data_IF_667651850425
#
_entry.id   IF_667651850425
#
_cell.length_a   1.000
_cell.length_b   1.000
_cell.length_c   1.000
_cell.angle_alpha   90.00
_cell.angle_beta   90.00
_cell.angle_gamma   90.00
#
_symmetry.space_group_name_H-M   'P 1'
#
loop_
_entity.id
_entity.type
_entity.pdbx_description
1 polymer ?
#
# COMPACT_ATOMS: atom_id res chain seq x y z
N UNK A 1 -14.76 5.71 -18.23
CA UNK A 1 -14.07 6.67 -18.77
C UNK A 1 -12.61 5.66 -19.22
N UNK A 2 -12.59 5.51 -20.09
CA UNK A 2 -11.11 4.99 -20.26
C UNK A 2 -9.76 5.80 -20.23
N UNK A 3 -9.22 5.15 -19.59
CA UNK A 3 -7.43 5.61 -19.05
C UNK A 3 -6.46 4.60 -19.77
N UNK A 4 -5.72 5.82 -20.62
CA UNK A 4 -4.65 4.88 -21.39
C UNK A 4 -3.22 5.43 -20.24
N UNK A 5 -2.53 4.12 -20.49
CA UNK A 5 -1.13 4.59 -19.15
C UNK A 5 0.10 3.90 -20.21
N UNK A 6 0.92 4.26 -20.51
CA UNK A 6 2.52 3.57 -21.16
C UNK A 6 3.09 2.46 -20.50
N UNK A 7 3.26 1.44 -20.90
CA UNK A 7 3.65 0.52 -19.81
C UNK A 7 4.85 -0.47 -20.86
N UNK A 8 6.00 -0.31 -20.41
CA UNK A 8 7.65 -0.90 -20.99
C UNK A 8 6.86 -2.36 -21.40
N UNK A 9 7.39 -3.17 -22.76
CA UNK A 9 7.04 -4.29 -23.06
C UNK A 9 7.63 -5.19 -22.11
N UNK A 10 8.50 -4.94 -21.66
CA UNK A 10 8.80 -6.23 -20.55
C UNK A 10 7.89 -6.58 -19.69
N UNK A 11 7.51 -5.52 -18.88
CA UNK A 11 6.71 -5.77 -18.22
C UNK A 11 4.71 -5.98 -18.61
N UNK A 12 4.74 -5.50 -19.77
CA UNK A 12 3.53 -5.57 -20.68
C UNK A 12 3.10 -7.39 -20.91
N UNK A 13 4.41 -7.88 -20.83
CA UNK A 13 4.67 -9.16 -21.38
C UNK A 13 4.20 -10.15 -19.79
N UNK A 14 5.29 -9.79 -19.10
CA UNK A 14 5.20 -10.48 -17.65
C UNK A 14 3.31 -10.44 -17.12
N UNK A 15 2.61 -9.52 -17.25
CA UNK A 15 1.17 -9.04 -17.25
C UNK A 15 0.00 -9.97 -18.49
N UNK A 16 0.38 -10.10 -19.44
CA UNK A 16 -0.13 -10.92 -20.60
C UNK A 16 0.67 -12.81 -19.78
N UNK A 17 1.46 -12.72 -19.70
CA UNK A 17 1.93 -14.54 -19.38
C UNK A 17 1.17 -14.67 -17.63
N UNK A 18 1.05 -13.69 -17.11
CA UNK A 18 0.16 -13.52 -15.45
C UNK A 18 -1.66 -13.87 -15.87
N UNK A 19 -1.56 -13.11 -17.13
CA UNK A 19 -2.94 -13.06 -16.97
C UNK A 19 -3.75 -14.17 -17.65
N UNK A 20 -2.61 -15.02 -18.37
CA UNK A 20 -3.06 -16.03 -19.17
C UNK A 20 -2.78 -17.11 -18.25
N UNK A 21 -1.95 -17.55 -17.14
CA UNK A 21 -1.48 -18.39 -16.65
C UNK A 21 -2.93 -18.59 -15.23
N UNK A 22 -3.34 -17.65 -14.90
CA UNK A 22 -4.67 -17.11 -13.88
C UNK A 22 -6.00 -17.23 -14.35
N UNK A 23 -5.97 -17.34 -15.80
CA UNK A 23 -7.31 -17.11 -16.69
C UNK A 23 -7.95 -15.76 -16.06
N UNK A 24 -7.53 -14.94 -15.65
CA UNK A 24 -8.10 -13.04 -15.39
C UNK A 24 -7.67 -12.34 -16.70
N UNK A 25 -8.48 -11.58 -16.08
CA UNK A 25 -8.06 -10.37 -17.03
C UNK A 25 -6.77 -9.42 -16.89
N UNK A 26 -6.08 -8.62 -18.04
CA UNK A 26 -5.01 -7.75 -17.41
C UNK A 26 -5.64 -6.09 -16.52
N UNK A 27 -6.75 -5.98 -16.88
CA UNK A 27 -7.44 -5.18 -16.45
C UNK A 27 -7.80 -5.06 -14.96
N UNK A 28 -7.94 -6.11 -14.64
CA UNK A 28 -8.09 -6.86 -13.12
C UNK A 28 -6.79 -7.00 -12.09
N UNK A 29 -5.59 -7.23 -13.01
CA UNK A 29 -4.23 -6.81 -12.07
C UNK A 29 -4.25 -5.43 -12.01
N UNK A 30 -4.52 -4.93 -13.37
CA UNK A 30 -4.26 -3.35 -13.10
C UNK A 30 -4.64 -2.73 -11.78
N UNK A 31 -5.99 -2.98 -12.27
CA UNK A 31 -7.14 -2.23 -10.83
C UNK A 31 -6.74 -2.79 -9.63
N UNK A 32 -6.22 -3.96 -9.40
CA UNK A 32 -5.68 -4.61 -8.24
C UNK A 32 -4.72 -3.59 -7.53
N UNK A 33 -3.67 -3.73 -8.50
CA UNK A 33 -1.94 -2.71 -8.60
C UNK A 33 -2.40 -1.34 -8.29
N UNK A 34 -3.67 -0.82 -8.93
CA UNK A 34 -3.71 0.33 -8.55
C UNK A 34 -4.01 0.74 -7.45
N UNK A 35 -4.94 0.16 -6.43
CA UNK A 35 -6.02 0.07 -5.25
C UNK A 35 -4.68 -0.01 -4.37
N UNK A 36 -4.30 -1.55 -4.37
CA UNK A 36 -2.79 -1.76 -3.20
C UNK A 36 -1.89 -0.25 -3.14
N UNK A 37 -1.61 -0.03 -4.45
CA UNK A 37 -1.03 1.52 -4.42
C UNK A 37 -1.21 2.51 -3.92
N UNK A 38 -2.47 2.63 -4.38
CA UNK A 38 -3.24 3.65 -3.25
C UNK A 38 -3.44 3.99 -2.25
N UNK A 39 -4.07 2.50 -1.57
CA UNK A 39 -4.11 2.03 -0.19
C UNK A 39 -2.80 1.97 0.57
N UNK A 40 -1.48 1.99 0.18
CA UNK A 40 -0.05 2.55 0.90
C UNK A 40 0.42 3.46 0.88
N UNK A 41 0.01 4.00 0.16
CA UNK A 41 0.31 5.76 -0.46
C UNK A 41 -0.59 6.67 0.57
N UNK A 42 -1.99 6.54 0.56
CA UNK A 42 -2.57 6.86 1.73
C UNK A 42 -2.32 6.39 3.03
N UNK A 43 -2.02 5.31 3.00
CA UNK A 43 -1.96 4.95 4.70
C UNK A 43 -0.35 5.84 4.91
N UNK A 44 0.73 5.70 3.99
CA UNK A 44 1.92 6.19 4.62
C UNK A 44 1.81 7.43 4.96
N UNK A 45 1.06 8.66 3.62
CA UNK A 45 0.35 9.87 3.79
C UNK A 45 0.01 10.60 5.37
N UNK A 46 -0.93 9.50 5.57
CA UNK A 46 -1.74 9.92 6.88
C UNK A 46 -0.20 9.73 8.15
N UNK A 47 0.41 8.50 8.18
CA UNK A 47 1.38 8.23 9.20
C UNK A 47 2.22 9.08 9.35
N UNK A 48 2.81 10.18 7.95
CA UNK A 48 3.90 11.36 7.50
C UNK A 48 2.88 12.37 8.40
N UNK A 49 1.36 12.55 8.07
CA UNK A 49 1.03 13.78 8.88
C UNK A 49 0.50 13.93 10.14
N UNK A 50 0.56 12.32 10.84
CA UNK A 50 0.32 12.15 12.36
C UNK A 50 2.11 12.33 12.64
N UNK A 51 3.17 12.12 12.15
CA UNK A 51 4.28 12.56 12.33
C UNK A 51 4.94 13.85 12.33
N UNK A 52 4.23 14.47 11.45
CA UNK A 52 4.59 16.12 11.37
C UNK A 52 3.86 17.05 12.21
N UNK A 53 2.85 16.33 12.69
CA UNK A 53 1.96 17.24 13.71
C UNK A 53 2.75 17.77 14.78
N UNK A 54 3.14 19.39 14.78
CA UNK A 54 3.93 19.70 16.02
C UNK A 54 2.86 19.69 17.53
N UNK A 55 1.37 19.24 17.53
CA UNK A 55 0.72 19.07 18.26
C UNK A 55 1.01 17.53 18.76
N UNK A 56 1.58 16.67 18.30
CA UNK A 56 1.72 15.33 18.80
C UNK A 56 2.43 15.07 19.66
N UNK A 57 1.71 14.60 20.57
CA UNK A 57 2.12 14.25 21.90
C UNK A 57 2.96 12.77 21.32
N UNK A 58 4.15 12.02 22.21
CA UNK A 58 4.95 11.09 21.95
C UNK A 58 4.82 10.72 23.52
N UNK A 59 5.24 9.30 23.22
CA UNK A 59 5.08 8.20 24.37
C UNK A 59 6.66 7.58 24.13
N UNK A 60 6.53 6.92 25.50
CA UNK A 60 8.26 5.90 25.74
C UNK A 60 7.80 4.69 25.45
N UNK A 61 8.43 4.55 24.34
CA UNK A 61 8.41 2.60 24.27
C UNK A 61 8.20 1.86 25.30
N UNK A 62 8.53 1.85 26.52
CA UNK A 62 7.69 1.16 27.54
C UNK A 62 6.37 1.26 28.10
N UNK A 63 5.72 2.66 27.49
CA UNK A 63 4.45 3.06 28.14
C UNK A 63 3.33 2.39 26.80
N UNK A 64 4.01 2.09 25.06
CA UNK A 64 3.44 2.06 24.60
C UNK A 64 3.45 -0.13 24.28
N UNK A 65 4.32 -0.29 25.17
CA UNK A 65 4.39 -1.70 25.03
C UNK A 65 3.28 -1.83 26.19
N UNK A 66 2.82 -1.51 27.33
CA UNK A 66 2.10 -1.42 28.41
C UNK A 66 0.74 -1.21 28.08
N UNK A 67 0.54 -0.10 27.12
CA UNK A 67 -1.06 -0.15 26.75
C UNK A 67 -1.19 -0.52 25.80
N UNK A 68 -0.65 -1.24 25.03
CA UNK A 68 -0.56 -2.30 23.95
C UNK A 68 -1.17 -4.12 24.73
N UNK A 69 -1.07 -4.16 26.09
CA UNK A 69 -0.99 -5.80 26.76
C UNK A 69 0.40 -6.79 25.94
N UNK A 70 1.44 -6.09 25.13
CA UNK A 70 2.91 -6.00 25.64
C UNK A 70 3.62 -6.44 26.21
N UNK A 71 3.49 -5.24 27.65
CA UNK A 71 4.29 -5.57 28.78
C UNK A 71 4.50 -6.93 29.62
N UNK A 72 6.27 -6.93 29.29
CA UNK A 72 6.06 -8.39 30.51
C UNK A 72 5.74 -8.53 31.37
N UNK A 73 5.60 -9.72 31.87
CA UNK A 73 5.92 -10.55 32.71
C UNK A 73 6.69 -9.49 34.18
#
# INVERSE_FOLDING_TARGET
MIRSVRIPDELASRLDALARATKRSKSSFIVEALERYLDEREELELALARLRDPAAEWVDHEEVRRLAGLGDE
#
